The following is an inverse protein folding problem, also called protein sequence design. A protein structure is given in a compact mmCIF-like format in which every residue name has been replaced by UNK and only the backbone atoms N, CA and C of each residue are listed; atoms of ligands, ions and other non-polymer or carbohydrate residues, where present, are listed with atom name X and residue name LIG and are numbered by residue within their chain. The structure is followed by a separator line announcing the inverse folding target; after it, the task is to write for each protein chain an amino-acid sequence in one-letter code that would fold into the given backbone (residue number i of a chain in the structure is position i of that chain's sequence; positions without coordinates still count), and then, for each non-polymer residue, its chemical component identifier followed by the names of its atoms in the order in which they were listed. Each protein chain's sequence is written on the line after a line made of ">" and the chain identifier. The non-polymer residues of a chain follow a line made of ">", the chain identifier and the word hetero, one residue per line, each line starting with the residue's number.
data_IF_164114283834
#
_entry.id   IF_164114283834
#
_cell.length_a   1.000
_cell.length_b   1.000
_cell.length_c   1.000
_cell.angle_alpha   90.00
_cell.angle_beta   90.00
_cell.angle_gamma   90.00
#
_symmetry.space_group_name_H-M   'P 1'
#
loop_
_entity.id
_entity.type
_entity.pdbx_description
1 polymer ?
#
# COMPACT_ATOMS: atom_id res chain seq x y z
N UNK A 1 -7.26 -27.25 -20.11
CA UNK A 1 -5.73 -26.64 -20.99
C UNK A 1 -6.00 -25.06 -20.45
N UNK A 2 -4.60 -24.89 -19.46
CA UNK A 2 -4.69 -23.32 -19.09
C UNK A 2 -4.23 -22.58 -20.24
N UNK A 3 -5.06 -21.69 -20.64
CA UNK A 3 -4.63 -20.60 -21.89
C UNK A 3 -4.11 -19.64 -20.89
N UNK A 4 -2.35 -19.77 -20.99
CA UNK A 4 -1.98 -18.89 -20.47
C UNK A 4 -1.80 -17.78 -21.53
N UNK A 5 -2.86 -17.20 -22.61
CA UNK A 5 -3.13 -16.12 -22.93
C UNK A 5 -3.44 -15.23 -22.08
N UNK A 6 -3.30 -14.14 -21.95
CA UNK A 6 -2.58 -12.71 -23.03
C UNK A 6 -1.34 -11.90 -22.02
N UNK A 7 -0.54 -11.60 -23.16
CA UNK A 7 -0.04 -10.15 -22.95
C UNK A 7 -0.95 -8.58 -22.49
N UNK A 8 -2.34 -9.30 -21.44
CA UNK A 8 -3.03 -8.11 -21.15
C UNK A 8 -2.38 -7.46 -20.07
N UNK A 9 -3.12 -6.29 -19.92
CA UNK A 9 -2.99 -5.19 -18.77
C UNK A 9 -2.62 -6.13 -17.20
N UNK A 10 -1.95 -6.02 -16.47
CA UNK A 10 -1.98 -6.27 -14.72
C UNK A 10 -3.56 -6.36 -14.44
N UNK A 11 -4.56 -6.09 -15.00
CA UNK A 11 -5.37 -5.79 -14.04
C UNK A 11 -6.77 -5.99 -14.95
N UNK A 12 -7.44 -6.54 -15.79
CA UNK A 12 -8.88 -6.62 -16.86
C UNK A 12 -10.31 -6.37 -15.91
N UNK A 13 -10.19 -5.17 -15.83
CA UNK A 13 -11.56 -4.46 -15.46
C UNK A 13 -13.12 -5.35 -15.66
N UNK A 14 -12.73 -5.17 -17.30
CA UNK A 14 -14.03 -5.65 -17.75
C UNK A 14 -14.51 -6.98 -17.74
N UNK A 15 -13.55 -8.45 -17.07
CA UNK A 15 -13.52 -9.49 -16.70
C UNK A 15 -14.38 -9.60 -15.35
N UNK A 16 -14.18 -8.74 -14.33
CA UNK A 16 -14.40 -8.80 -12.86
C UNK A 16 -16.21 -8.56 -13.00
N UNK A 17 -16.91 -9.83 -11.87
CA UNK A 17 -18.14 -9.90 -11.92
C UNK A 17 -18.51 -8.49 -11.32
N UNK A 18 -20.18 -8.16 -11.04
CA UNK A 18 -20.74 -7.08 -10.55
C UNK A 18 -19.89 -7.06 -9.26
N UNK A 19 -20.06 -8.09 -8.27
CA UNK A 19 -19.42 -8.09 -6.73
C UNK A 19 -18.18 -7.67 -6.58
N UNK A 20 -16.76 -8.08 -7.92
CA UNK A 20 -15.53 -8.15 -7.81
C UNK A 20 -15.68 -6.73 -7.76
N UNK A 21 -16.21 -6.13 -8.90
CA UNK A 21 -15.99 -4.43 -9.25
C UNK A 21 -16.20 -3.76 -8.00
N UNK A 22 -17.24 -4.25 -7.81
CA UNK A 22 -17.67 -3.26 -6.36
C UNK A 22 -16.57 -3.47 -4.96
N UNK A 23 -16.34 -4.50 -4.92
CA UNK A 23 -15.37 -4.75 -4.45
C UNK A 23 -13.78 -3.95 -3.94
N UNK A 24 -13.79 -3.96 -5.90
CA UNK A 24 -12.61 -3.54 -6.40
C UNK A 24 -12.72 -1.34 -6.17
N UNK A 25 -14.03 -1.03 -6.49
CA UNK A 25 -13.99 0.10 -6.56
C UNK A 25 -14.10 1.06 -5.21
N UNK A 26 -14.56 0.01 -4.27
CA UNK A 26 -14.86 0.97 -2.77
C UNK A 26 -13.30 0.27 -2.30
N UNK A 27 -12.70 -0.63 -2.18
CA UNK A 27 -10.83 -0.71 -2.17
C UNK A 27 -10.20 0.24 -2.50
N UNK A 28 -10.60 0.71 -3.76
CA UNK A 28 -9.75 1.82 -4.70
C UNK A 28 -10.13 3.38 -4.08
N UNK A 29 -11.64 3.68 -3.54
CA UNK A 29 -12.19 4.66 -3.19
C UNK A 29 -11.70 4.64 -1.21
N UNK A 30 -11.54 3.63 -0.45
CA UNK A 30 -11.00 3.81 0.40
C UNK A 30 -9.35 4.37 0.83
N UNK A 31 -8.87 2.99 -0.30
CA UNK A 31 -6.98 4.09 -0.49
C UNK A 31 -6.96 5.18 -0.77
N UNK A 32 -7.71 6.01 -1.64
CA UNK A 32 -8.19 7.33 -2.08
C UNK A 32 -8.25 8.31 -0.79
N UNK A 33 -9.31 7.74 -0.09
CA UNK A 33 -9.83 8.54 1.17
C UNK A 33 -8.30 8.52 2.24
N UNK A 34 -7.98 7.26 1.84
CA UNK A 34 -6.70 7.47 3.26
C UNK A 34 -5.44 8.16 2.83
N UNK A 35 -5.53 8.52 1.73
CA UNK A 35 -4.63 9.80 0.98
C UNK A 35 -5.06 11.05 1.68
N UNK A 36 -5.77 10.92 2.02
CA UNK A 36 -6.39 12.97 2.14
C UNK A 36 -5.58 13.17 3.42
N UNK A 37 -5.10 13.13 4.44
CA UNK A 37 -4.06 13.78 5.52
C UNK A 37 -2.73 13.60 5.12
N UNK A 38 -2.63 12.98 4.06
CA UNK A 38 -1.11 12.87 3.68
C UNK A 38 -0.73 14.15 3.06
N UNK A 39 -1.80 14.37 1.90
CA UNK A 39 -1.84 15.09 1.28
C UNK A 39 -1.48 16.88 1.86
N UNK A 40 -2.28 16.67 3.27
CA UNK A 40 -2.78 18.18 3.66
C UNK A 40 -1.28 18.32 4.56
N UNK A 41 -0.35 16.99 4.85
CA UNK A 41 0.48 17.20 5.60
C UNK A 41 1.60 17.54 5.29
N UNK A 42 2.07 17.14 3.91
CA UNK A 42 2.84 17.15 3.13
C UNK A 42 3.52 18.17 2.32
N UNK A 43 2.16 19.03 2.18
CA UNK A 43 1.49 20.48 1.88
C UNK A 43 2.08 21.46 2.60
N UNK A 44 1.90 20.91 4.28
CA UNK A 44 1.87 22.02 5.24
C UNK A 44 3.54 22.23 5.22
N UNK A 45 4.22 20.98 5.63
CA UNK A 45 5.51 20.53 5.49
C UNK A 45 6.42 21.07 4.42
N UNK A 46 5.99 20.83 2.99
CA UNK A 46 6.41 21.41 1.78
C UNK A 46 6.67 23.46 2.04
N UNK A 47 4.98 23.82 2.45
CA UNK A 47 5.12 24.96 2.76
C UNK A 47 6.22 25.74 3.80
N UNK A 48 6.54 25.11 4.79
CA UNK A 48 7.66 25.53 5.67
C UNK A 48 8.86 25.30 5.30
N UNK A 49 9.07 24.34 4.53
CA UNK A 49 10.14 23.88 4.39
C UNK A 49 10.72 25.10 3.22
N UNK A 50 10.01 25.68 1.87
CA UNK A 50 9.79 26.23 1.00
C UNK A 50 10.10 27.66 1.78
N UNK A 51 9.31 28.08 2.90
CA UNK A 51 9.17 29.76 3.60
C UNK A 51 10.94 29.89 4.12
N UNK A 52 11.39 28.36 4.68
CA UNK A 52 12.20 28.38 5.17
C UNK A 52 13.81 28.63 4.47
N UNK A 53 13.51 28.07 2.74
CA UNK A 53 14.45 28.05 2.25
C UNK A 53 14.53 29.59 1.56
N UNK A 54 13.90 30.16 1.12
CA UNK A 54 13.23 31.40 0.78
C UNK A 54 13.42 32.28 1.76
N UNK A 55 13.29 31.93 3.10
CA UNK A 55 14.09 33.09 4.14
C UNK A 55 15.33 32.93 4.66
N UNK A 56 15.93 32.24 4.20
CA UNK A 56 17.28 32.19 4.92
C UNK A 56 17.89 31.26 6.37
N UNK A 57 16.41 30.96 6.73
CA UNK A 57 16.74 29.68 7.88
C UNK A 57 16.98 28.27 7.59
N UNK A 58 17.19 27.69 8.56
CA UNK A 58 18.03 25.86 8.05
C UNK A 58 16.89 25.01 7.47
N UNK A 59 16.71 24.91 6.77
CA UNK A 59 15.56 24.49 6.17
C UNK A 59 15.93 22.76 6.45
N UNK A 60 14.89 22.34 7.19
CA UNK A 60 14.85 20.78 7.14
C UNK A 60 13.27 20.22 7.04
N UNK A 61 13.06 19.31 5.74
CA UNK A 61 11.89 18.72 5.89
C UNK A 61 11.58 18.09 6.81
N UNK A 62 10.82 18.26 8.05
CA UNK A 62 9.95 17.97 8.77
C UNK A 62 8.48 17.92 8.70
N UNK A 63 7.65 17.26 8.83
CA UNK A 63 6.40 16.52 8.60
C UNK A 63 5.92 16.28 10.11
N UNK A 64 5.46 17.07 11.27
CA UNK A 64 4.58 16.47 11.98
C UNK A 64 3.39 16.36 11.54
N UNK A 65 3.18 14.54 11.78
CA UNK A 65 2.19 13.68 11.31
C UNK A 65 1.11 14.06 12.99
N UNK A 66 0.12 14.33 12.69
CA UNK A 66 -0.84 14.56 14.03
C UNK A 66 -1.58 12.92 13.97
N UNK A 67 -1.99 12.54 15.68
CA UNK A 67 -2.11 11.21 15.85
C UNK A 67 -3.25 10.94 15.04
N UNK A 68 -4.60 11.79 14.91
CA UNK A 68 -5.52 11.56 13.76
C UNK A 68 -5.44 11.04 12.58
N UNK A 69 -4.29 11.50 11.95
CA UNK A 69 -4.18 11.48 10.72
C UNK A 69 -3.51 10.10 10.83
N UNK A 70 -2.63 9.70 11.36
CA UNK A 70 -2.06 8.01 11.47
C UNK A 70 -3.08 7.11 12.01
N UNK A 71 -3.96 7.64 12.56
CA UNK A 71 -5.20 6.57 12.78
C UNK A 71 -6.26 6.28 11.58
N UNK A 72 -6.68 7.56 11.15
CA UNK A 72 -7.01 7.22 9.90
C UNK A 72 -7.03 6.79 8.31
N UNK A 73 -5.30 7.16 8.27
CA UNK A 73 -4.74 6.20 7.04
C UNK A 73 -4.99 4.91 7.37
N UNK A 74 -4.25 4.54 8.72
CA UNK A 74 -4.01 3.05 9.34
C UNK A 74 -5.63 2.35 9.31
N UNK A 75 -6.95 3.17 9.41
CA UNK A 75 -8.14 2.63 9.08
C UNK A 75 -8.64 2.42 7.74
N UNK A 76 -8.48 3.57 7.09
CA UNK A 76 -8.53 3.30 5.57
C UNK A 76 -7.88 2.21 4.65
N UNK A 77 -6.74 2.27 5.27
CA UNK A 77 -5.57 1.14 4.59
C UNK A 77 -6.37 -0.06 5.14
N UNK A 78 -7.13 -0.52 6.37
CA UNK A 78 -7.17 -1.74 6.54
C UNK A 78 -8.24 -2.01 5.30
N UNK A 79 -9.53 -1.41 5.66
CA UNK A 79 -10.84 -1.08 4.94
C UNK A 79 -10.31 -1.51 3.49
N UNK A 80 -9.31 -1.02 2.82
CA UNK A 80 -8.44 -0.82 1.77
C UNK A 80 -8.26 -2.26 1.46
N UNK A 81 -7.59 -2.89 1.88
CA UNK A 81 -6.84 -4.36 2.51
C UNK A 81 -7.71 -5.20 2.21
N UNK A 82 -9.16 -5.47 3.22
CA UNK A 82 -9.67 -6.41 3.37
C UNK A 82 -11.05 -6.45 2.40
N UNK A 83 -11.00 -5.23 1.65
CA UNK A 83 -12.27 -5.15 0.21
C UNK A 83 -11.05 -5.53 -0.78
N UNK A 84 -9.70 -5.66 -1.31
CA UNK A 84 -8.89 -6.02 -2.08
C UNK A 84 -8.59 -7.50 -2.01
N UNK A 85 -8.92 -8.14 -0.74
CA UNK A 85 -8.72 -9.61 -0.39
C UNK A 85 -9.88 -10.28 -0.80
N UNK A 86 -11.12 -9.92 -0.31
CA UNK A 86 -12.20 -10.22 -0.56
C UNK A 86 -12.78 -10.70 -2.31
N UNK A 87 -12.15 -9.20 -3.06
CA UNK A 87 -11.96 -9.72 -4.79
C UNK A 87 -10.99 -9.89 -4.86
N UNK A 88 -10.28 -10.88 -4.67
CA UNK A 88 -9.14 -11.59 -5.20
C UNK A 88 -9.36 -12.89 -5.10
N UNK A 89 -9.96 -13.24 -4.08
CA UNK A 89 -10.83 -14.76 -3.46
C UNK A 89 -11.90 -15.21 -4.65
N UNK A 90 -12.43 -14.23 -5.22
CA UNK A 90 -13.48 -14.13 -6.14
C UNK A 90 -13.14 -14.56 -7.56
N UNK A 91 -12.06 -14.02 -7.87
CA UNK A 91 -11.63 -14.45 -9.51
C UNK A 91 -11.01 -16.16 -9.54
N UNK A 92 -12.25 -16.07 -10.61
CA UNK A 92 -11.93 -17.41 -11.40
C UNK A 92 -10.54 -17.85 -11.96
N UNK A 93 -9.92 -16.78 -12.65
CA UNK A 93 -8.41 -17.03 -13.81
C UNK A 93 -7.03 -17.30 -12.54
N UNK A 94 -6.53 -18.72 -12.19
CA UNK A 94 -5.63 -18.73 -10.99
C UNK A 94 -4.46 -17.72 -11.05
N UNK A 95 -4.10 -17.46 -12.29
CA UNK A 95 -3.51 -16.30 -12.63
C UNK A 95 -3.16 -14.92 -11.70
N UNK A 96 -5.02 -14.45 -12.17
CA UNK A 96 -5.11 -12.94 -11.37
C UNK A 96 -5.48 -13.21 -9.78
N UNK A 97 -6.10 -14.55 -9.62
CA UNK A 97 -6.13 -14.68 -7.70
C UNK A 97 -4.88 -15.04 -7.42
N UNK A 98 -3.87 -15.55 -7.58
CA UNK A 98 -2.44 -15.61 -7.34
C UNK A 98 -1.83 -14.49 -7.07
N UNK A 99 -1.71 -13.89 -8.21
CA UNK A 99 -1.09 -12.18 -8.33
C UNK A 99 -2.56 -11.14 -7.39
N UNK A 100 -3.34 -10.91 -7.55
CA UNK A 100 -4.63 -10.17 -6.20
C UNK A 100 -4.35 -10.53 -5.08
N UNK A 101 -3.82 -11.46 -4.72
CA UNK A 101 -3.72 -11.84 -3.46
C UNK A 101 -2.23 -11.57 -3.02
N UNK A 102 -1.30 -11.85 -4.05
CA UNK A 102 -0.08 -11.70 -3.75
C UNK A 102 0.43 -10.08 -3.31
N UNK A 103 -0.15 -9.07 -3.79
CA UNK A 103 -0.36 -7.61 -4.17
C UNK A 103 -1.13 -7.46 -2.92
N UNK A 104 -2.41 -8.00 -2.31
CA UNK A 104 -2.83 -7.45 -0.95
C UNK A 104 -2.31 -8.16 0.26
N UNK A 105 -1.34 -9.12 0.06
CA UNK A 105 -0.88 -9.69 1.33
C UNK A 105 0.54 -9.22 1.50
N UNK A 106 1.28 -9.33 0.67
CA UNK A 106 2.07 -8.38 0.15
C UNK A 106 2.79 -6.79 0.36
N UNK A 107 1.84 -6.25 0.40
CA UNK A 107 1.60 -4.72 0.41
C UNK A 107 0.48 -4.69 2.01
N UNK A 108 0.23 -5.48 2.54
CA UNK A 108 -0.75 -5.55 4.06
C UNK A 108 0.73 -5.95 4.82
N UNK A 109 1.46 -7.49 4.83
CA UNK A 109 2.49 -7.43 5.16
C UNK A 109 3.52 -6.34 5.27
N UNK A 110 4.41 -5.81 3.99
CA UNK A 110 4.94 -5.33 3.95
C UNK A 110 5.11 -3.55 4.62
N UNK A 111 3.37 -2.82 4.85
CA UNK A 111 2.83 -2.41 5.37
C UNK A 111 3.01 -2.04 7.27
N UNK A 112 2.60 -3.87 7.63
CA UNK A 112 3.16 -3.82 9.40
C UNK A 112 4.32 -3.95 9.03
N UNK A 113 4.93 -4.36 8.68
CA UNK A 113 6.51 -4.86 9.03
C UNK A 113 6.74 -2.75 9.11
N UNK A 114 6.66 -2.08 8.24
CA UNK A 114 7.34 -0.58 8.05
C UNK A 114 6.97 0.38 9.16
N UNK A 115 5.35 -0.27 9.64
CA UNK A 115 5.23 0.69 10.93
C UNK A 115 5.73 -0.07 12.32
N UNK A 116 5.81 -1.02 12.21
CA UNK A 116 6.74 -2.07 13.44
C UNK A 116 8.71 -1.29 13.22
N UNK A 117 9.03 -1.30 12.08
CA UNK A 117 10.55 -0.66 11.79
C UNK A 117 10.44 0.93 12.43
N UNK A 118 9.08 1.52 12.09
CA UNK A 118 9.20 2.56 12.90
C UNK A 118 8.75 3.02 14.02
N UNK A 119 8.06 2.28 14.62
CA UNK A 119 8.64 1.90 15.88
C UNK A 119 9.08 1.96 16.70
N UNK A 120 10.35 0.99 16.41
CA UNK A 120 11.50 0.68 16.92
C UNK A 120 12.26 1.69 16.49
N UNK A 121 12.28 2.38 15.43
CA UNK A 121 13.04 3.65 14.82
C UNK A 121 12.42 4.93 15.98
N UNK A 122 11.31 5.13 16.37
CA UNK A 122 11.08 5.91 17.41
C UNK A 122 11.71 5.75 18.70
N UNK A 123 12.06 4.36 19.18
CA UNK A 123 12.91 3.92 20.47
C UNK A 123 14.42 3.94 20.38
N UNK A 124 14.87 4.45 19.08
CA UNK A 124 16.23 4.40 18.97
C UNK A 124 16.75 3.55 19.16
N UNK A 125 16.54 2.51 18.70
CA UNK A 125 16.82 0.78 18.37
C UNK A 125 17.21 0.73 17.09
N UNK A 126 16.65 1.03 16.17
CA UNK A 126 17.21 0.51 14.59
C UNK A 126 16.54 2.31 13.95
N UNK A 127 17.84 2.74 12.62
CA UNK A 127 17.84 4.05 12.03
C UNK A 127 16.00 4.04 11.52
N UNK A 128 16.18 5.19 11.19
CA UNK A 128 15.38 5.02 9.69
C UNK A 128 14.91 4.73 8.72
N UNK A 129 14.17 3.88 8.50
CA UNK A 129 14.51 3.13 6.80
C UNK A 129 14.42 4.40 5.84
N UNK A 130 15.71 4.13 4.99
CA UNK A 130 15.76 5.05 3.71
C UNK A 130 14.44 4.30 2.61
N UNK A 131 13.72 5.34 2.08
CA UNK A 131 12.90 5.25 0.86
C UNK A 131 12.94 3.92 0.11
N UNK A 132 14.00 3.57 -0.50
CA UNK A 132 15.10 2.30 -1.09
C UNK A 132 14.47 1.09 -0.27
N UNK A 133 15.31 1.10 0.91
CA UNK A 133 14.81 0.25 1.79
C UNK A 133 13.23 0.03 1.84
N UNK A 134 12.45 0.83 2.21
CA UNK A 134 10.75 0.69 2.09
C UNK A 134 10.46 0.11 0.90
N UNK A 135 11.13 0.28 -0.50
CA UNK A 135 10.45 -0.05 -1.70
C UNK A 135 10.76 -1.61 -2.01
N UNK A 136 12.46 -1.82 -1.33
CA UNK A 136 12.90 -3.59 -0.93
C UNK A 136 12.28 -4.12 -0.31
N UNK A 137 11.69 -3.71 0.86
CA UNK A 137 10.60 -4.77 1.65
C UNK A 137 9.58 -4.90 0.97
N UNK A 138 8.74 -4.03 0.39
CA UNK A 138 7.54 -3.92 -0.16
C UNK A 138 7.28 -5.23 -1.20
N UNK A 139 8.96 -5.21 -2.24
CA UNK A 139 9.01 -5.87 -3.15
C UNK A 139 9.10 -7.29 -2.92
N UNK A 140 10.18 -7.35 -1.52
CA UNK A 140 10.18 -8.74 -1.12
C UNK A 140 9.25 -9.55 -0.65
N UNK A 141 8.47 -8.42 -0.01
CA UNK A 141 6.74 -9.08 0.65
C UNK A 141 5.85 -9.27 -0.49
N UNK A 142 5.98 -9.27 -1.54
CA UNK A 142 5.45 -9.24 -2.87
C UNK A 142 5.70 -10.62 -3.48
N UNK A 143 6.89 -11.12 -3.13
CA UNK A 143 7.34 -11.83 -3.96
C UNK A 143 7.34 -13.12 -3.28
N UNK A 144 7.63 -13.05 -2.03
CA UNK A 144 7.19 -13.69 -0.88
C UNK A 144 6.17 -14.20 -0.65
N UNK A 145 4.95 -13.34 -0.97
CA UNK A 145 3.69 -13.56 -1.00
C UNK A 145 3.23 -14.16 -2.14
N UNK A 146 3.76 -14.43 -3.50
CA UNK A 146 3.97 -15.04 -4.41
C UNK A 146 3.73 -16.17 -5.02
N UNK A 147 4.94 -16.33 -4.34
CA UNK A 147 5.53 -17.85 -3.83
C UNK A 147 4.82 -18.81 -3.03
N UNK A 148 4.10 -18.13 -2.07
CA UNK A 148 2.81 -18.80 -1.58
C UNK A 148 1.83 -18.86 -1.62
N UNK A 149 1.10 -17.88 -2.77
CA UNK A 149 0.03 -18.30 -3.40
C UNK A 149 -0.30 -19.44 -4.69
N UNK A 150 1.55 -18.99 -5.31
CA UNK A 150 1.80 -19.67 -6.47
C UNK A 150 1.73 -21.78 -5.61
N UNK A 151 2.01 -21.82 -4.26
CA UNK A 151 2.23 -23.31 -3.94
C UNK A 151 0.56 -23.39 -3.56
N UNK A 152 -0.33 -23.11 -2.85
CA UNK A 152 -1.45 -22.64 -2.44
C UNK A 152 -2.51 -22.89 -3.65
N UNK A 153 -2.48 -22.78 -4.77
CA UNK A 153 -3.30 -22.72 -5.72
C UNK A 153 -3.03 -23.29 -7.72
N UNK A 154 -1.40 -23.42 -7.68
CA UNK A 154 -1.10 -24.04 -8.44
C UNK A 154 -0.45 -25.39 -8.39
#
# INVERSE_FOLDING_TARGET
>A
MYEFTHGGMWFDWAKLDGTSKRLARWSLISSGVAALPVGVVAGEAGYRFGYALASGAPATLQATVPPWAAIWVVVFMLVSGVLWWRMSRRQDEMFNRIQNWALGAGSGGSAVLLACWAFLAMTGLVPWASPMATILIFWCAIVLAWTIAYRRWA
#
